data_IF_781490871166
#
_entry.id   IF_781490871166
#
_cell.length_a   1.000
_cell.length_b   1.000
_cell.length_c   1.000
_cell.angle_alpha   90.00
_cell.angle_beta   90.00
_cell.angle_gamma   90.00
#
_symmetry.space_group_name_H-M   'P 1'
#
loop_
_entity.id
_entity.type
_entity.pdbx_description
1 polymer ?
#
# COMPACT_ATOMS: atom_id res chain seq x y z
N UNK A 1 0.62 -21.85 0.25
CA UNK A 1 0.62 -20.90 -0.88
C UNK A 1 -0.65 -20.60 -1.56
N UNK A 2 -1.35 -21.27 -2.01
CA UNK A 2 -2.53 -21.32 -3.57
C UNK A 2 -3.58 -20.90 -2.74
N UNK A 3 -3.90 -21.44 -1.44
CA UNK A 3 -5.21 -20.95 -0.46
C UNK A 3 -5.24 -19.33 0.05
N UNK A 4 -3.53 -18.72 0.19
CA UNK A 4 -3.22 -17.25 0.08
C UNK A 4 -4.06 -16.52 -0.84
N UNK A 5 -3.61 -16.77 -1.89
CA UNK A 5 -3.81 -16.42 -3.59
C UNK A 5 -5.60 -16.59 -3.48
N UNK A 6 -5.82 -17.46 -3.21
CA UNK A 6 -7.43 -18.12 -3.31
C UNK A 6 -7.97 -16.91 -2.66
N UNK A 7 -7.82 -16.22 -1.29
CA UNK A 7 -9.15 -15.81 -0.43
C UNK A 7 -8.66 -13.90 -0.52
N UNK A 8 -7.11 -13.73 -1.25
CA UNK A 8 -6.76 -12.40 -2.16
C UNK A 8 -8.01 -12.21 -2.73
N UNK A 9 -7.78 -13.27 -3.65
CA UNK A 9 -8.72 -13.04 -4.82
C UNK A 9 -10.10 -12.70 -4.67
N UNK A 10 -10.66 -13.56 -3.66
CA UNK A 10 -12.06 -13.68 -2.87
C UNK A 10 -12.67 -12.22 -2.59
N UNK A 11 -11.35 -11.81 -1.80
CA UNK A 11 -11.85 -10.99 -1.13
C UNK A 11 -11.82 -9.30 -1.86
N UNK A 12 -10.88 -9.67 -2.88
CA UNK A 12 -10.63 -8.49 -3.93
C UNK A 12 -12.04 -8.30 -5.16
N UNK A 13 -12.61 -9.63 -5.75
CA UNK A 13 -13.67 -9.72 -5.88
C UNK A 13 -14.79 -9.19 -5.42
N UNK A 14 -14.90 -9.79 -4.27
CA UNK A 14 -16.16 -9.32 -3.33
C UNK A 14 -16.51 -7.63 -2.70
N UNK A 15 -14.55 -7.19 -2.99
CA UNK A 15 -14.30 -5.77 -3.15
C UNK A 15 -15.26 -4.86 -3.97
N UNK A 16 -15.22 -5.43 -5.20
CA UNK A 16 -15.01 -5.08 -6.94
C UNK A 16 -17.12 -5.16 -7.06
N UNK A 17 -17.41 -6.47 -6.30
CA UNK A 17 -18.83 -6.58 -6.54
C UNK A 17 -19.36 -5.44 -5.86
N UNK A 18 -19.04 -5.34 -4.49
CA UNK A 18 -20.00 -4.38 -3.65
C UNK A 18 -19.90 -3.19 -3.97
N UNK A 19 -18.71 -2.85 -4.40
CA UNK A 19 -18.64 -1.33 -5.21
C UNK A 19 -19.47 -1.17 -6.27
N UNK A 20 -19.66 -1.98 -7.05
CA UNK A 20 -20.77 -1.92 -8.28
C UNK A 20 -21.98 -1.31 -8.14
N UNK A 21 -22.51 -1.72 -6.67
CA UNK A 21 -24.17 -1.12 -5.90
C UNK A 21 -23.98 -0.15 -5.41
N UNK A 22 -23.01 0.37 -4.75
CA UNK A 22 -22.89 1.88 -4.42
C UNK A 22 -22.76 3.10 -5.14
N UNK A 23 -22.74 2.83 -6.40
CA UNK A 23 -22.06 3.52 -7.51
C UNK A 23 -22.96 5.04 -8.14
N UNK A 24 -24.11 5.27 -7.15
CA UNK A 24 -25.26 5.94 -8.15
C UNK A 24 -25.08 6.98 -8.60
N UNK A 25 -24.40 7.40 -7.59
CA UNK A 25 -23.96 8.92 -7.45
C UNK A 25 -22.50 9.29 -7.81
N UNK A 26 -21.25 8.96 -7.12
CA UNK A 26 -19.96 9.68 -7.05
C UNK A 26 -18.78 8.81 -8.13
N UNK A 27 -18.32 9.76 -8.24
CA UNK A 27 -17.03 9.58 -9.40
C UNK A 27 -15.46 8.90 -8.39
N UNK A 28 -15.38 7.45 -8.98
CA UNK A 28 -14.79 6.72 -8.32
C UNK A 28 -13.00 7.63 -9.07
N UNK A 29 -12.11 7.33 -7.70
CA UNK A 29 -10.46 7.53 -7.99
C UNK A 29 -9.68 6.12 -7.99
N UNK A 30 -8.67 5.64 -9.05
CA UNK A 30 -7.57 5.22 -8.90
C UNK A 30 -6.61 5.61 -8.87
N UNK A 31 -5.79 5.74 -7.70
CA UNK A 31 -3.97 6.12 -7.54
C UNK A 31 -3.46 4.91 -7.80
N UNK A 32 -2.43 5.37 -8.66
CA UNK A 32 -1.06 4.25 -8.58
C UNK A 32 0.29 5.05 -8.26
N UNK A 33 1.21 4.59 -7.82
CA UNK A 33 2.34 5.40 -7.14
C UNK A 33 3.47 4.69 -6.99
N UNK A 34 4.92 5.19 -6.86
CA UNK A 34 6.12 4.73 -6.41
C UNK A 34 6.26 4.92 -4.56
N UNK A 35 6.93 4.62 -4.15
CA UNK A 35 6.46 4.84 -2.46
C UNK A 35 8.78 4.42 -2.00
N UNK A 36 9.00 4.62 -1.20
CA UNK A 36 9.93 4.29 -0.58
C UNK A 36 9.31 4.30 1.47
N UNK A 37 9.82 3.15 1.09
CA UNK A 37 9.73 2.78 3.09
C UNK A 37 11.26 2.64 3.65
N UNK A 38 10.93 3.52 4.84
CA UNK A 38 12.61 3.26 5.58
C UNK A 38 11.99 3.01 7.42
N UNK A 39 13.04 2.25 8.18
CA UNK A 39 13.15 2.04 9.53
C UNK A 39 14.67 1.97 9.45
N UNK A 40 15.02 0.74 10.33
CA UNK A 40 16.37 0.51 9.37
C UNK A 40 17.37 -0.14 7.78
N UNK A 41 16.30 -0.22 7.48
CA UNK A 41 16.98 -0.46 5.68
C UNK A 41 15.94 0.44 5.21
N UNK A 42 16.13 0.38 3.94
CA UNK A 42 15.62 1.16 2.84
C UNK A 42 14.82 0.48 1.80
N UNK A 43 13.57 0.52 1.56
CA UNK A 43 12.64 -0.78 0.89
C UNK A 43 12.35 0.62 -0.39
N UNK A 44 12.28 -0.05 -1.75
CA UNK A 44 11.39 0.60 -2.73
C UNK A 44 10.19 -0.24 -3.22
N UNK A 45 9.21 0.13 -3.78
CA UNK A 45 7.76 -0.52 -3.75
C UNK A 45 7.27 0.90 -4.73
N UNK A 46 5.69 0.15 -4.75
CA UNK A 46 4.22 0.60 -5.44
C UNK A 46 3.12 -0.02 -4.77
N UNK A 47 2.12 0.88 -5.29
CA UNK A 47 1.46 0.99 -4.80
C UNK A 47 0.38 1.24 -5.76
N UNK A 48 -1.38 0.60 -5.33
CA UNK A 48 -2.27 1.13 -5.87
C UNK A 48 -3.19 1.22 -4.93
N UNK A 49 -4.23 1.94 -5.04
CA UNK A 49 -5.37 2.20 -4.25
C UNK A 49 -6.84 2.89 -4.99
N UNK A 50 -7.91 2.25 -4.98
CA UNK A 50 -9.07 2.11 -5.33
C UNK A 50 -9.96 3.20 -4.40
N UNK A 51 -10.33 4.12 -4.25
CA UNK A 51 -11.11 5.17 -3.63
C UNK A 51 -12.65 5.22 -3.97
N UNK A 52 -13.31 5.19 -3.55
CA UNK A 52 -14.47 5.29 -3.17
C UNK A 52 -15.15 6.74 -2.37
N UNK A 53 -15.56 7.44 -2.95
CA UNK A 53 -16.07 8.91 -1.86
C UNK A 53 -17.76 8.32 -1.31
N UNK A 54 -17.98 8.61 -0.07
CA UNK A 54 -19.17 7.82 0.02
C UNK A 54 -20.53 8.98 0.37
N UNK A 55 -20.01 10.14 -0.44
CA UNK A 55 -20.87 11.47 -0.64
C UNK A 55 -20.50 12.62 -2.06
N UNK A 56 -21.58 13.18 -2.32
CA UNK A 56 -21.07 14.16 -3.54
C UNK A 56 -20.43 15.39 -2.80
N UNK A 57 -20.38 16.03 -1.85
CA UNK A 57 -20.24 17.29 -1.12
C UNK A 57 -18.69 17.52 -1.48
N UNK A 58 -18.17 18.54 -1.49
CA UNK A 58 -17.13 19.17 -1.24
C UNK A 58 -15.98 18.68 -0.56
N UNK A 59 -16.74 18.35 0.51
CA UNK A 59 -15.54 17.77 1.82
C UNK A 59 -16.86 16.50 1.84
N UNK A 60 -16.08 14.90 1.84
CA UNK A 60 -16.61 13.51 1.96
C UNK A 60 -15.66 12.75 2.87
N UNK A 61 -16.30 11.93 3.44
CA UNK A 61 -15.94 10.33 3.90
C UNK A 61 -15.17 9.41 2.25
N UNK A 62 -14.21 8.69 2.63
CA UNK A 62 -14.04 7.82 1.74
C UNK A 62 -13.46 6.06 2.18
N UNK A 63 -14.26 5.69 1.71
CA UNK A 63 -13.44 3.68 1.56
C UNK A 63 -12.55 4.02 0.69
N UNK A 64 -11.56 3.14 0.95
CA UNK A 64 -10.22 2.97 -0.14
C UNK A 64 -9.75 1.60 0.56
N UNK A 65 -9.41 0.60 -0.99
CA UNK A 65 -8.94 -0.19 -0.90
C UNK A 65 -7.42 0.03 -1.52
N UNK A 66 -6.43 -0.81 -0.86
CA UNK A 66 -4.71 -0.27 -1.48
C UNK A 66 -4.45 -1.71 -1.10
N UNK A 67 -3.19 -1.76 -2.22
CA UNK A 67 -2.21 -2.60 -2.27
C UNK A 67 -0.83 -2.00 -2.53
N UNK A 68 -0.15 -2.23 -1.43
CA UNK A 68 1.38 -1.57 -1.51
C UNK A 68 2.29 -2.99 -1.43
N UNK A 69 3.08 -2.83 -2.60
CA UNK A 69 4.14 -3.84 -2.71
C UNK A 69 5.97 -2.99 -2.18
N UNK A 70 6.81 -4.04 -1.38
CA UNK A 70 8.05 -3.56 -1.48
C UNK A 70 9.10 -4.14 -1.58
N UNK A 71 9.99 -4.42 -1.77
CA UNK A 71 11.26 -4.97 -1.97
C UNK A 71 12.45 -4.46 -1.87
N UNK A 72 13.12 -4.89 -0.88
CA UNK A 72 14.83 -4.66 -0.30
C UNK A 72 15.50 -5.78 -1.15
N UNK A 73 16.45 -5.29 -1.74
CA UNK A 73 17.70 -5.98 -2.36
C UNK A 73 18.73 -5.69 -1.41
N UNK A 74 19.27 -6.43 -0.23
CA UNK A 74 20.25 -6.88 0.53
C UNK A 74 21.72 -6.98 -0.10
N UNK A 75 21.81 -6.47 -0.24
CA UNK A 75 23.40 -7.00 -1.13
C UNK A 75 24.52 -7.16 0.03
N UNK A 76 24.50 -6.79 1.28
CA UNK A 76 25.31 -6.56 2.15
C UNK A 76 25.05 -7.24 3.54
N UNK A 77 26.29 -7.66 3.82
CA UNK A 77 26.38 -8.71 4.66
C UNK A 77 27.16 -8.00 6.37
N UNK A 78 26.06 -7.97 7.41
CA UNK A 78 26.41 -7.48 8.59
C UNK A 78 27.81 -8.55 8.90
N UNK A 79 28.95 -7.94 10.05
CA UNK A 79 29.62 -8.74 9.51
C UNK A 79 30.57 -9.22 10.11
N UNK A 80 29.05 -10.39 11.43
CA UNK A 80 29.43 -11.70 12.00
C UNK A 80 28.11 -12.87 11.12
N UNK A 81 27.05 -12.53 10.80
CA UNK A 81 26.21 -13.67 10.26
C UNK A 81 25.70 -13.15 8.54
N UNK A 82 26.41 -13.73 7.89
CA UNK A 82 26.46 -13.62 6.47
C UNK A 82 25.05 -13.60 5.89
N UNK A 83 24.18 -13.05 5.55
CA UNK A 83 22.73 -13.39 4.72
C UNK A 83 24.17 -12.48 3.27
N UNK A 84 23.48 -13.61 2.61
CA UNK A 84 24.38 -13.14 1.22
C UNK A 84 23.18 -13.59 0.49
N UNK A 85 22.59 -12.82 -0.40
CA UNK A 85 21.26 -12.40 -2.01
C UNK A 85 19.89 -12.03 -0.79
N UNK A 86 20.21 -11.59 -0.06
CA UNK A 86 18.93 -11.40 0.89
C UNK A 86 17.79 -10.83 0.38
N UNK A 87 16.55 -11.44 -0.24
CA UNK A 87 15.34 -10.48 -0.97
C UNK A 87 14.22 -10.47 0.39
N UNK A 88 14.07 -9.55 0.28
CA UNK A 88 12.71 -8.99 1.43
C UNK A 88 11.71 -8.42 0.39
N UNK A 89 10.66 -9.00 0.09
CA UNK A 89 9.35 -8.81 -0.69
C UNK A 89 8.46 -8.16 0.77
N UNK A 90 7.73 -7.30 0.68
CA UNK A 90 6.77 -7.30 1.55
C UNK A 90 5.16 -6.79 0.45
N UNK A 91 3.94 -7.69 0.86
CA UNK A 91 2.65 -7.34 0.33
C UNK A 91 2.18 -6.96 1.62
N UNK A 92 1.26 -5.74 1.30
CA UNK A 92 -0.01 -5.56 2.38
C UNK A 92 -1.28 -4.73 1.69
N UNK A 93 -1.99 -5.58 1.86
CA UNK A 93 -3.47 -5.23 1.43
C UNK A 93 -3.77 -4.68 2.77
N UNK A 94 -4.45 -3.26 2.64
CA UNK A 94 -4.92 -2.55 3.44
C UNK A 94 -6.86 -2.01 3.05
N UNK A 95 -7.78 -2.18 3.94
CA UNK A 95 -9.17 -1.33 3.63
C UNK A 95 -8.80 -0.09 4.50
N UNK A 96 -8.91 1.26 4.00
CA UNK A 96 -8.50 2.67 4.51
C UNK A 96 -9.59 2.67 5.06
N UNK A 97 -10.35 4.35 5.89
CA UNK A 97 -11.36 4.97 6.12
C UNK A 97 -10.78 6.19 6.33
N UNK A 98 -11.19 7.00 5.71
CA UNK A 98 -10.48 8.64 5.16
C UNK A 98 -11.58 9.74 4.99
N UNK A 99 -10.72 10.80 5.08
CA UNK A 99 -11.69 12.17 4.72
C UNK A 99 -11.13 12.88 4.21
N UNK A 100 -11.37 13.21 3.09
CA UNK A 100 -11.49 14.20 2.24
C UNK A 100 -11.81 15.86 2.36
N UNK A 101 -10.44 16.81 2.40
CA UNK A 101 -10.92 17.96 2.34
C UNK A 101 -10.40 18.78 0.78
N UNK A 102 -11.48 19.10 0.48
CA UNK A 102 -10.77 19.57 -1.17
C UNK A 102 -11.01 21.42 -1.15
N UNK A 103 -10.22 22.14 -1.67
CA UNK A 103 -9.59 23.30 -1.68
C UNK A 103 -9.33 23.72 -3.02
N UNK A 104 -10.17 23.93 -3.70
CA UNK A 104 -10.17 24.36 -5.46
C UNK A 104 -9.22 23.20 -6.08
N UNK A 105 -7.86 23.80 -6.12
CA UNK A 105 -6.54 22.64 -7.01
C UNK A 105 -5.95 22.02 -5.89
N UNK A 106 -6.09 22.20 -4.56
CA UNK A 106 -6.03 21.34 -3.78
C UNK A 106 -6.48 20.03 -2.91
N UNK A 107 -6.33 18.56 -2.80
CA UNK A 107 -6.87 17.92 -2.04
C UNK A 107 -6.29 16.86 -0.80
N UNK A 108 -6.62 17.39 0.67
CA UNK A 108 -6.06 16.56 1.32
C UNK A 108 -6.73 15.40 1.89
N UNK A 109 -6.26 14.32 1.67
CA UNK A 109 -6.60 13.41 2.38
C UNK A 109 -6.21 12.80 3.66
N UNK A 110 -7.16 12.21 4.41
CA UNK A 110 -6.45 11.78 5.99
C UNK A 110 -6.94 10.11 5.86
N UNK A 111 -6.23 9.54 6.31
CA UNK A 111 -7.07 7.95 5.92
C UNK A 111 -6.05 6.83 7.28
N UNK A 112 -6.95 6.18 7.74
CA UNK A 112 -6.54 5.01 8.72
C UNK A 112 -6.65 3.48 7.87
N UNK A 113 -5.57 3.80 7.66
CA UNK A 113 -5.36 1.78 6.70
C UNK A 113 -5.18 1.22 7.68
N UNK A 114 -6.38 0.09 7.41
CA UNK A 114 -6.37 -1.55 8.31
C UNK A 114 -5.86 -2.57 7.51
N UNK A 115 -4.96 -3.23 7.96
CA UNK A 115 -4.77 -4.34 6.29
C UNK A 115 -3.43 -6.13 7.22
N UNK A 116 -3.13 -6.71 6.43
CA UNK A 116 -2.20 -7.26 6.66
C UNK A 116 -0.98 -6.97 6.23
N UNK A 117 0.45 -7.27 6.62
CA UNK A 117 1.36 -7.34 5.55
C UNK A 117 1.84 -8.83 5.76
N UNK A 118 1.99 -9.20 4.50
CA UNK A 118 2.94 -10.55 4.71
C UNK A 118 4.20 -10.25 3.84
N UNK A 119 5.03 -10.48 4.55
CA UNK A 119 6.56 -10.37 4.41
C UNK A 119 7.17 -12.05 4.37
N UNK A 120 7.99 -12.05 2.78
CA UNK A 120 8.97 -12.70 2.67
C UNK A 120 10.04 -12.84 2.35
N UNK A 121 11.00 -13.32 2.90
CA UNK A 121 12.28 -13.28 3.59
C UNK A 121 13.36 -14.46 2.60
N UNK A 122 14.16 -14.83 1.95
CA UNK A 122 14.75 -15.52 1.33
C UNK A 122 16.53 -14.98 1.45
N UNK A 123 16.94 -15.88 1.52
CA UNK A 123 18.67 -15.63 1.37
C UNK A 123 19.69 -17.21 2.02
N UNK A 124 20.64 -16.68 1.80
CA UNK A 124 21.28 -18.09 2.38
C UNK A 124 22.20 -17.19 3.52
N UNK A 125 22.65 -18.33 4.85
CA UNK A 125 23.04 -17.62 6.24
C UNK A 125 24.67 -18.47 5.47
N UNK A 126 25.65 -18.16 5.55
CA UNK A 126 26.80 -18.40 5.22
C UNK A 126 27.88 -18.22 6.04
N UNK A 127 28.79 -18.77 7.01
CA UNK A 127 29.90 -18.51 7.66
C UNK A 127 31.05 -19.21 7.34
N UNK A 128 31.70 -18.16 6.93
CA UNK A 128 33.11 -18.81 6.02
C UNK A 128 34.07 -19.31 6.91
N UNK A 129 34.07 -19.31 8.19
CA UNK A 129 35.38 -19.32 8.79
C UNK A 129 34.83 -20.90 9.10
N UNK A 130 33.92 -21.14 9.59
CA UNK A 130 33.46 -22.31 9.65
C UNK A 130 33.00 -23.67 8.80
N UNK A 131 33.04 -23.11 7.22
CA UNK A 131 32.62 -23.66 5.88
C UNK A 131 30.98 -23.96 6.32
N UNK A 132 30.11 -23.11 6.83
CA UNK A 132 28.71 -23.10 6.53
C UNK A 132 27.71 -23.10 5.93
N UNK A 133 26.92 -23.42 5.20
CA UNK A 133 26.50 -22.12 4.16
C UNK A 133 25.11 -23.24 4.67
N UNK A 134 23.34 -22.26 4.68
CA UNK A 134 22.24 -22.87 4.87
C UNK A 134 21.30 -22.20 4.28
N UNK A 135 20.56 -22.15 3.26
CA UNK A 135 19.46 -21.81 2.66
C UNK A 135 18.46 -21.52 3.46
N UNK A 136 18.31 -20.08 3.51
CA UNK A 136 16.99 -19.48 4.79
C UNK A 136 15.65 -19.05 3.90
N UNK A 137 14.58 -19.11 4.25
CA UNK A 137 13.18 -18.62 3.82
C UNK A 137 12.34 -18.36 4.70
N UNK A 138 11.86 -17.67 5.03
CA UNK A 138 10.83 -16.96 6.17
C UNK A 138 9.31 -16.53 5.56
N UNK A 139 8.74 -16.88 6.29
CA UNK A 139 7.29 -16.11 5.63
C UNK A 139 6.22 -15.57 7.15
N UNK A 140 6.51 -14.28 6.92
CA UNK A 140 5.41 -13.54 8.11
C UNK A 140 4.27 -13.25 7.66
N UNK A 141 3.39 -13.41 8.99
CA UNK A 141 1.96 -12.23 8.69
C UNK A 141 1.98 -11.27 9.62
N UNK A 142 1.91 -9.74 9.64
CA UNK A 142 1.38 -8.90 10.49
C UNK A 142 0.27 -8.15 10.48
N UNK A 143 -0.65 -8.16 11.17
CA UNK A 143 -1.42 -6.79 11.42
C UNK A 143 -0.45 -5.64 10.98
N UNK A 144 -1.01 -5.11 9.78
CA UNK A 144 -0.73 -3.51 10.09
C UNK A 144 -1.52 -2.32 9.81
N UNK A 145 -1.76 -1.51 10.71
CA UNK A 145 -2.58 -0.26 10.68
C UNK A 145 -2.03 1.05 11.53
N UNK A 146 -2.57 1.84 10.78
CA UNK A 146 -1.64 3.62 10.89
C UNK A 146 -2.20 4.82 10.40
N UNK A 147 -1.77 6.00 10.24
CA UNK A 147 -2.04 6.78 10.06
C UNK A 147 -2.05 7.34 8.49
N UNK A 148 -2.32 7.71 7.40
CA UNK A 148 -1.78 8.00 6.32
C UNK A 148 -2.57 9.51 5.64
N UNK A 149 -1.33 10.40 5.23
CA UNK A 149 -1.70 11.72 5.12
C UNK A 149 -1.58 11.79 3.07
N UNK A 150 -2.21 12.17 2.92
CA UNK A 150 -2.12 12.10 1.12
C UNK A 150 -2.79 13.59 0.38
N UNK A 151 -1.71 14.94 0.95
CA UNK A 151 -1.48 15.79 -0.13
C UNK A 151 -1.83 15.66 -1.76
N UNK A 152 -2.89 15.93 -2.48
CA UNK A 152 -3.01 15.80 -3.86
C UNK A 152 -3.00 17.47 -4.49
N UNK A 153 -2.46 17.67 -5.60
CA UNK A 153 -2.72 18.66 -6.49
C UNK A 153 -3.13 18.39 -7.67
N UNK A 154 -4.41 18.70 -8.29
CA UNK A 154 -5.36 18.71 -9.35
C UNK A 154 -4.89 18.95 -10.45
N UNK A 155 -4.52 18.37 -11.42
CA UNK A 155 -3.64 18.92 -12.69
C UNK A 155 -5.29 19.31 -13.67
N UNK A 156 -5.91 18.75 -13.89
CA UNK A 156 -7.28 18.98 -14.33
C UNK A 156 -8.37 18.30 -13.45
N UNK A 157 -9.68 18.46 -14.00
CA UNK A 157 -10.92 17.91 -13.86
C UNK A 157 -11.11 16.19 -13.46
N UNK A 158 -9.68 15.52 -13.79
CA UNK A 158 -9.36 13.64 -14.02
C UNK A 158 -8.54 13.56 -13.53
N UNK A 159 -7.51 14.36 -13.40
CA UNK A 159 -5.99 13.55 -12.90
C UNK A 159 -5.68 14.88 -12.02
N UNK A 160 -4.99 14.05 -10.77
CA UNK A 160 -4.16 14.78 -10.01
C UNK A 160 -2.82 13.97 -9.66
N UNK A 161 -1.77 14.83 -9.42
CA UNK A 161 -0.56 14.42 -8.37
C UNK A 161 -0.65 14.69 -7.54
N UNK A 162 0.09 13.74 -6.16
CA UNK A 162 -0.15 14.35 -4.82
C UNK A 162 1.18 13.08 -4.57
N UNK A 163 1.53 13.95 -3.05
CA UNK A 163 2.01 12.42 -2.20
C UNK A 163 1.45 11.99 -1.40
N UNK A 164 2.17 10.84 -0.86
CA UNK A 164 1.50 9.54 0.51
C UNK A 164 2.25 9.42 0.96
N UNK A 165 1.91 9.22 2.48
CA UNK A 165 2.76 9.26 3.78
C UNK A 165 1.43 8.01 4.49
N UNK A 166 2.37 7.44 4.88
CA UNK A 166 1.94 6.21 6.68
C UNK A 166 2.65 6.26 7.43
N UNK A 167 2.63 6.45 8.46
CA UNK A 167 2.86 6.49 10.10
C UNK A 167 2.12 5.13 10.37
N UNK A 168 2.78 4.30 10.94
CA UNK A 168 2.23 2.73 11.36
C UNK A 168 1.82 3.72 12.89
N UNK A 169 1.40 2.98 13.95
CA UNK A 169 1.30 2.82 14.97
C UNK A 169 1.55 2.09 16.24
N UNK A 170 2.06 1.03 15.32
CA UNK A 170 3.01 -0.15 16.08
C UNK A 170 4.09 0.25 15.38
N UNK A 171 5.39 0.00 15.67
CA UNK A 171 6.52 -0.25 15.39
C UNK A 171 7.09 -1.13 16.13
N UNK A 172 6.53 -2.62 15.10
CA UNK A 172 7.04 -3.90 15.43
C UNK A 172 7.93 -4.06 14.17
N UNK A 173 9.40 -5.25 14.42
CA UNK A 173 10.31 -5.74 13.84
C UNK A 173 10.06 -5.63 12.46
N UNK A 174 8.91 -6.36 11.95
CA UNK A 174 8.38 -6.32 10.58
C UNK A 174 7.21 -5.52 10.48
N UNK A 175 6.87 -4.37 10.82
CA UNK A 175 5.96 -3.42 9.96
C UNK A 175 6.53 -2.77 8.97
N UNK A 176 6.83 -2.43 8.09
CA UNK A 176 7.35 -1.68 7.11
C UNK A 176 7.60 -0.06 7.88
N UNK A 177 8.30 0.84 8.26
CA UNK A 177 8.82 1.99 8.68
C UNK A 177 7.66 2.67 8.07
N UNK A 178 8.37 4.11 8.36
CA UNK A 178 7.43 5.39 7.78
C UNK A 178 7.70 5.36 6.22
N UNK A 179 6.60 5.46 5.24
CA UNK A 179 6.40 5.49 4.01
C UNK A 179 6.36 6.79 3.86
N UNK A 180 6.98 6.70 2.54
CA UNK A 180 6.81 7.83 1.48
C UNK A 180 6.64 7.84 0.11
N UNK A 181 5.66 8.36 -0.64
CA UNK A 181 5.50 8.04 -1.97
C UNK A 181 4.83 8.98 -3.03
N UNK A 182 5.05 8.91 -3.74
CA UNK A 182 3.92 9.91 -5.10
C UNK A 182 3.54 9.52 -5.73
N UNK A 183 2.12 9.89 -6.15
CA UNK A 183 1.35 9.45 -6.95
C UNK A 183 0.38 9.47 -7.72
N UNK A 184 0.04 9.29 -8.77
CA UNK A 184 -1.04 9.83 -10.24
C UNK A 184 -2.44 8.82 -9.57
N UNK A 185 -3.52 9.95 -9.53
CA UNK A 185 -4.94 9.78 -9.44
C UNK A 185 -5.75 10.19 -10.32
N UNK A 186 -6.36 9.16 -11.16
CA UNK A 186 -7.28 9.03 -11.98
C UNK A 186 -8.69 9.14 -11.88
N UNK A 187 -9.62 10.05 -11.64
CA UNK A 187 -11.01 10.16 -11.58
C UNK A 187 -11.55 9.48 -12.89
N UNK A 188 -12.67 7.62 -12.17
CA UNK A 188 -13.68 7.90 -13.56
C UNK A 188 -14.99 8.32 -13.14
N UNK A 189 -15.47 9.20 -14.15
CA UNK A 189 -17.12 9.52 -14.11
C UNK A 189 -17.67 8.51 -14.55
N UNK A 190 -18.98 8.52 -13.42
CA UNK A 190 -20.34 7.94 -13.73
C UNK A 190 -20.91 7.82 -14.71
N UNK A 191 -20.45 8.02 -15.70
CA UNK A 191 -21.57 8.20 -16.73
C UNK A 191 -23.09 7.00 -16.55
N UNK A 192 -24.09 8.46 -15.47
CA UNK A 192 -25.25 7.64 -15.37
C UNK A 192 -25.61 7.66 -16.48
N UNK A 193 -26.02 6.64 -17.15
CA UNK A 193 -26.57 7.02 -18.59
C UNK A 193 -28.45 8.17 -18.41
N UNK A 194 -27.91 9.19 -18.42
CA UNK A 194 -29.63 9.56 -18.29
C UNK A 194 -30.06 9.10 -19.42
N UNK A 195 -31.60 8.17 -19.34
CA UNK A 195 -32.91 7.72 -19.79
C UNK A 195 -33.72 8.40 -19.40
#
# INVERSE_FOLDING_TARGET
MYSIIRIITIIGLLSISNTLYAQKTNNNYLEIGVLGAGDESFYYGGYSKFIVPLSNKTNYFTISFALTAYFDFKGESEPNAYLVDDIDMRLIPTVNFGYSLNFNKVQLNFEVPIGLSYAHTKGALVNETIGFERDYSNNEVFFNYGFSFSPKYKINSSNSIGLTTFLPFIKDKAQSGYQIGIGLTKTFANNVYKK
#
